data_IF_007480608832
#
_entry.id   IF_007480608832
#
_cell.length_a   1.000
_cell.length_b   1.000
_cell.length_c   1.000
_cell.angle_alpha   90.00
_cell.angle_beta   90.00
_cell.angle_gamma   90.00
#
_symmetry.space_group_name_H-M   'P 1'
#
loop_
_entity.id
_entity.type
_entity.pdbx_description
1 polymer ?
#
# COMPACT_ATOMS: atom_id res chain seq x y z
N UNK A 1 -16.38 12.10 16.69
CA UNK A 1 -15.37 12.18 14.77
C UNK A 1 -14.18 12.51 15.55
N UNK A 2 -13.51 11.26 15.74
CA UNK A 2 -11.98 11.40 16.14
C UNK A 2 -11.01 10.42 15.07
N UNK A 3 -11.02 11.37 13.92
CA UNK A 3 -9.97 10.99 12.75
C UNK A 3 -8.30 10.96 13.76
N UNK A 4 -7.90 9.14 14.55
CA UNK A 4 -6.65 9.32 14.78
C UNK A 4 -5.92 9.40 13.50
N UNK A 5 -4.91 10.12 13.36
CA UNK A 5 -3.96 10.20 12.69
C UNK A 5 -2.70 9.25 13.42
N UNK A 6 -2.62 8.15 13.00
CA UNK A 6 -1.53 7.28 13.46
C UNK A 6 -0.40 7.29 12.14
N UNK A 7 0.75 8.18 12.50
CA UNK A 7 2.14 8.61 11.72
C UNK A 7 1.99 7.23 11.37
N UNK A 8 2.94 6.95 9.86
CA UNK A 8 3.37 5.51 9.26
C UNK A 8 4.61 6.17 9.95
N UNK A 9 5.39 5.88 11.47
CA UNK A 9 6.42 5.61 11.80
C UNK A 9 7.02 4.69 10.68
N UNK A 10 8.24 5.79 10.26
CA UNK A 10 8.84 5.25 8.90
C UNK A 10 10.14 4.02 9.15
N UNK A 11 9.35 2.97 9.38
CA UNK A 11 10.22 1.65 8.98
C UNK A 11 10.35 1.55 7.94
N UNK A 12 11.73 1.90 7.46
CA UNK A 12 12.11 2.18 6.26
C UNK A 12 12.71 1.09 5.70
N UNK A 13 12.51 -0.19 6.35
CA UNK A 13 13.17 -1.56 5.97
C UNK A 13 12.32 -2.63 5.51
N UNK A 14 10.70 -2.46 6.05
CA UNK A 14 10.12 -2.63 5.14
C UNK A 14 9.95 -2.90 3.42
N UNK A 15 10.05 -4.27 2.79
CA UNK A 15 10.03 -4.43 1.50
C UNK A 15 8.77 -4.77 1.26
N UNK A 16 7.87 -5.21 2.43
CA UNK A 16 6.45 -5.37 2.04
C UNK A 16 5.69 -4.48 2.78
N UNK A 17 4.89 -4.08 2.80
CA UNK A 17 3.79 -3.32 3.30
C UNK A 17 2.34 -3.58 3.12
N UNK A 18 1.39 -3.36 4.32
CA UNK A 18 0.20 -4.08 3.96
C UNK A 18 -1.19 -2.91 3.09
N UNK A 19 -1.85 -3.62 3.17
CA UNK A 19 -3.34 -2.58 2.31
C UNK A 19 -3.46 -1.20 2.97
N UNK A 20 -3.83 -1.59 4.63
CA UNK A 20 -3.89 -0.59 5.32
C UNK A 20 -2.59 1.16 4.76
N UNK A 21 -1.76 0.17 5.09
CA UNK A 21 0.04 1.50 4.71
C UNK A 21 -0.06 2.19 3.64
N UNK A 22 -0.75 1.09 2.45
CA UNK A 22 -0.58 1.67 1.06
C UNK A 22 -1.78 2.79 0.57
N UNK A 23 -2.63 2.51 1.29
CA UNK A 23 -4.30 3.40 1.83
C UNK A 23 -3.74 4.37 2.63
N UNK A 24 -2.71 4.45 3.70
CA UNK A 24 -2.57 5.76 3.98
C UNK A 24 -1.42 6.46 3.50
N UNK A 25 -0.39 5.78 1.99
CA UNK A 25 0.58 6.48 1.76
C UNK A 25 -0.25 7.28 0.19
N UNK A 26 -0.86 6.71 -0.26
CA UNK A 26 -1.96 7.52 -1.28
C UNK A 26 -3.11 7.91 -1.02
N UNK A 27 -3.79 7.58 0.17
CA UNK A 27 -5.23 8.39 0.87
C UNK A 27 -6.18 7.54 -0.17
N UNK A 28 -5.57 6.72 -0.87
CA UNK A 28 -7.34 5.85 -1.63
C UNK A 28 -7.64 4.89 -0.77
N UNK A 29 -8.74 5.13 -1.17
CA UNK A 29 -9.73 3.81 0.19
C UNK A 29 -9.41 2.24 -0.08
N UNK A 30 -9.87 1.31 0.68
CA UNK A 30 -9.00 -0.48 0.42
C UNK A 30 -10.14 -0.72 -1.07
N UNK A 31 -10.93 -0.51 -1.53
CA UNK A 31 -11.27 -0.64 -2.52
C UNK A 31 -10.86 -0.64 -3.59
N UNK A 32 -10.64 0.82 -3.75
CA UNK A 32 -10.23 1.28 -4.83
C UNK A 32 -7.92 0.49 -5.10
N UNK A 33 -7.73 0.76 -3.75
CA UNK A 33 -6.63 -0.28 -3.35
C UNK A 33 -6.66 -1.88 -3.90
N UNK A 34 -7.73 -2.54 -3.33
CA UNK A 34 -7.98 -3.67 -4.00
C UNK A 34 -8.28 -4.26 -5.52
N UNK A 35 -8.69 -3.18 -5.91
CA UNK A 35 -8.75 -2.99 -7.48
C UNK A 35 -7.50 -2.93 -7.94
N UNK A 36 -6.93 -1.92 -7.89
CA UNK A 36 -5.51 -1.17 -8.10
C UNK A 36 -4.18 -2.67 -7.97
N UNK A 37 -4.51 -3.45 -7.22
CA UNK A 37 -3.69 -4.10 -6.96
C UNK A 37 -3.61 -5.77 -7.74
N UNK A 38 -5.19 -6.03 -8.57
CA UNK A 38 -5.19 -6.82 -9.48
C UNK A 38 -4.95 -6.18 -10.56
N UNK A 39 -5.11 -5.36 -10.99
CA UNK A 39 -4.56 -4.59 -12.01
C UNK A 39 -2.43 -4.33 -12.40
N UNK A 40 -2.45 -4.06 -11.76
CA UNK A 40 -1.25 -3.73 -11.61
C UNK A 40 -0.19 -4.36 -10.57
N UNK A 41 -0.15 -5.47 -10.70
CA UNK A 41 1.03 -6.64 -10.53
C UNK A 41 2.27 -6.28 -9.52
N UNK A 42 1.67 -5.39 -8.41
CA UNK A 42 2.17 -5.29 -7.16
C UNK A 42 1.76 -6.40 -5.78
N UNK A 43 0.91 -6.88 -6.44
CA UNK A 43 0.37 -7.74 -4.64
C UNK A 43 1.15 -9.00 -5.00
N UNK A 44 1.48 -9.40 -3.92
CA UNK A 44 2.60 -9.98 -3.34
C UNK A 44 1.81 -10.84 -2.27
N UNK A 45 1.57 -12.22 -3.01
CA UNK A 45 0.31 -13.15 -1.94
C UNK A 45 1.42 -13.96 -1.04
N UNK A 46 1.07 -14.04 -0.05
CA UNK A 46 2.48 -15.00 1.49
C UNK A 46 1.42 -15.61 2.07
N UNK A 47 0.87 -16.99 1.45
CA UNK A 47 0.02 -17.78 1.89
C UNK A 47 -1.32 -17.14 1.90
N UNK A 48 -1.64 -17.03 3.32
CA UNK A 48 -3.20 -16.30 3.38
C UNK A 48 -3.08 -14.99 2.87
N UNK A 49 -2.04 -13.99 3.66
CA UNK A 49 -2.16 -12.94 3.56
C UNK A 49 -1.68 -12.11 2.00
N UNK A 50 -2.24 -10.93 2.00
CA UNK A 50 -1.64 -10.07 0.74
C UNK A 50 -0.68 -8.96 0.88
N UNK A 51 0.05 -8.70 0.38
CA UNK A 51 0.84 -7.76 0.70
C UNK A 51 1.05 -6.90 -0.34
N UNK A 52 1.98 -5.92 -0.33
CA UNK A 52 2.62 -5.05 -1.63
C UNK A 52 3.65 -4.83 -1.21
N UNK A 53 4.62 -4.83 -2.47
CA UNK A 53 5.72 -4.99 -2.43
C UNK A 53 5.70 -2.88 -2.59
N UNK A 54 6.78 -2.59 -1.41
CA UNK A 54 6.60 -0.73 -1.68
C UNK A 54 7.62 0.17 -2.96
N UNK A 55 8.54 -1.17 -3.30
CA UNK A 55 9.37 -0.34 -4.42
C UNK A 55 8.70 -0.09 -5.29
N UNK A 56 7.80 -1.33 -5.73
CA UNK A 56 7.59 -1.44 -6.67
C UNK A 56 6.09 -0.36 -7.23
N UNK A 57 5.39 -0.14 -5.48
CA UNK A 57 4.57 0.49 -5.27
C UNK A 57 4.47 2.48 -5.37
N UNK A 58 5.90 2.11 -4.62
CA UNK A 58 6.42 3.76 -5.19
C UNK A 58 7.19 4.08 -6.19
N UNK A 59 7.10 3.44 -7.38
CA UNK A 59 7.87 3.47 -8.61
C UNK A 59 6.14 4.32 -9.30
N UNK A 60 5.56 3.01 -8.64
CA UNK A 60 3.79 3.36 -9.27
C UNK A 60 3.12 4.85 -8.88
N UNK A 61 3.41 5.24 -7.71
CA UNK A 61 3.14 6.49 -7.71
C UNK A 61 3.84 7.59 -8.37
N UNK A 62 5.07 7.51 -8.08
CA UNK A 62 5.97 8.16 -9.13
C UNK A 62 5.36 8.18 -9.89
N UNK A 63 5.52 7.12 -11.18
CA UNK A 63 4.73 7.27 -12.08
C UNK A 63 3.34 7.72 -12.62
N UNK A 64 2.28 7.88 -11.77
CA UNK A 64 1.33 8.59 -11.58
C UNK A 64 1.19 9.98 -11.49
N UNK A 65 2.59 10.58 -11.01
CA UNK A 65 2.57 12.31 -10.49
C UNK A 65 3.08 12.65 -12.35
#
# INVERSE_FOLDING_TARGET
MLRKKTQPEANNDKILISVKEACELTGLSEKTMRSLMNENCFMVRIGRRTLIDKKKFQKWIDRQS
#
